data_IF_253273992208
#
_entry.id   IF_253273992208
#
_cell.length_a   1.000
_cell.length_b   1.000
_cell.length_c   1.000
_cell.angle_alpha   90.00
_cell.angle_beta   90.00
_cell.angle_gamma   90.00
#
_symmetry.space_group_name_H-M   'P 1'
#
loop_
_entity.id
_entity.type
_entity.pdbx_description
1 polymer ?
#
# COMPACT_ATOMS: atom_id res chain seq x y z
N UNK A 1 14.74 -11.53 -4.58
CA UNK A 1 13.60 -12.29 -5.07
C UNK A 1 12.86 -12.82 -3.94
N UNK A 2 11.02 -12.82 -3.71
CA UNK A 2 10.57 -13.79 -2.76
C UNK A 2 9.06 -14.00 -3.47
N UNK A 3 8.11 -14.22 -2.44
CA UNK A 3 7.21 -14.74 -2.96
C UNK A 3 5.87 -14.22 -2.69
N UNK A 4 6.09 -12.87 -2.74
CA UNK A 4 5.32 -11.34 -2.74
C UNK A 4 5.85 -10.50 -1.73
N UNK A 5 5.35 -9.27 -1.82
CA UNK A 5 5.74 -8.30 -1.26
C UNK A 5 4.72 -8.73 0.21
N UNK A 6 4.05 -8.84 0.27
CA UNK A 6 3.37 -9.08 1.85
C UNK A 6 4.46 -9.87 2.48
N UNK A 7 4.76 -11.19 1.94
CA UNK A 7 5.61 -12.27 2.78
C UNK A 7 7.19 -11.38 3.22
N UNK A 8 7.13 -10.31 2.41
CA UNK A 8 8.67 -9.43 2.90
C UNK A 8 8.05 -8.32 3.76
N UNK A 9 6.84 -8.01 3.52
CA UNK A 9 6.47 -6.69 4.57
C UNK A 9 6.57 -7.48 6.30
N UNK A 10 6.51 -8.76 6.16
CA UNK A 10 6.25 -9.54 7.36
C UNK A 10 7.33 -10.55 7.85
N UNK A 11 8.35 -10.77 6.95
CA UNK A 11 9.57 -11.15 7.08
C UNK A 11 10.74 -10.30 7.66
N UNK A 12 10.42 -9.09 6.95
CA UNK A 12 11.77 -8.45 6.96
C UNK A 12 11.96 -7.51 8.75
N UNK A 13 10.89 -7.55 9.39
CA UNK A 13 10.27 -7.78 10.94
C UNK A 13 11.52 -8.47 11.69
N UNK A 14 11.81 -9.80 11.04
CA UNK A 14 13.05 -10.10 11.61
C UNK A 14 14.50 -9.97 11.68
N UNK A 15 15.01 -8.68 11.26
CA UNK A 15 16.01 -8.13 11.26
C UNK A 15 15.88 -6.78 12.23
N UNK A 16 14.96 -6.51 12.49
CA UNK A 16 15.12 -5.63 13.47
C UNK A 16 14.54 -5.86 15.14
N UNK A 17 14.90 -4.77 15.85
CA UNK A 17 15.01 -4.93 16.94
C UNK A 17 13.11 -4.86 17.29
N UNK A 18 12.63 -5.86 18.60
CA UNK A 18 11.75 -5.71 19.10
C UNK A 18 11.12 -4.30 20.10
N UNK A 19 12.11 -3.35 20.21
CA UNK A 19 11.93 -2.09 21.22
C UNK A 19 11.82 -0.86 20.17
N UNK A 20 12.08 -1.33 18.58
CA UNK A 20 11.65 -0.36 17.40
C UNK A 20 10.46 -0.05 17.30
N UNK A 21 9.95 1.32 17.80
CA UNK A 21 8.70 2.33 17.04
C UNK A 21 8.81 2.03 15.63
N UNK A 22 7.79 1.75 15.19
CA UNK A 22 6.47 2.11 13.71
C UNK A 22 5.94 2.97 13.82
N UNK A 23 5.60 3.87 12.28
CA UNK A 23 5.03 5.03 11.86
C UNK A 23 4.11 4.13 10.73
N UNK A 24 2.66 4.16 10.92
CA UNK A 24 2.51 3.50 9.67
C UNK A 24 1.09 5.14 9.39
N UNK A 25 1.02 5.25 8.44
CA UNK A 25 -0.30 5.97 7.52
C UNK A 25 -1.47 5.39 8.78
N UNK A 26 -2.44 6.02 8.26
CA UNK A 26 -3.89 5.68 9.01
C UNK A 26 -4.84 6.60 8.54
N UNK A 27 -5.74 5.77 7.30
CA UNK A 27 -5.60 3.99 7.27
C UNK A 27 -4.45 3.81 6.28
N UNK A 28 -4.45 3.01 6.55
CA UNK A 28 -3.37 1.91 6.00
C UNK A 28 -3.77 0.10 5.40
N UNK A 29 -2.70 -0.30 4.32
CA UNK A 29 -2.97 -1.89 4.33
C UNK A 29 -2.27 -2.68 5.77
N UNK A 30 -3.38 -2.89 6.35
CA UNK A 30 -3.56 -3.64 7.65
C UNK A 30 -2.19 -4.58 7.76
N UNK A 31 -2.11 -4.96 6.85
CA UNK A 31 -0.16 -6.07 7.00
C UNK A 31 0.38 -5.36 7.83
N UNK A 32 0.86 -4.08 7.78
CA UNK A 32 2.04 -3.45 8.31
C UNK A 32 1.94 -2.95 9.91
N UNK A 33 0.54 -2.91 10.15
CA UNK A 33 0.07 -3.14 11.49
C UNK A 33 0.60 -4.55 12.17
N UNK A 34 -0.45 -5.37 11.39
CA UNK A 34 -0.81 -6.97 12.05
C UNK A 34 0.56 -8.00 11.98
N UNK A 35 1.62 -7.61 10.85
CA UNK A 35 2.96 -8.36 11.19
C UNK A 35 4.42 -7.49 12.23
N UNK A 36 4.11 -6.21 12.81
CA UNK A 36 4.34 -5.83 13.73
C UNK A 36 3.61 -6.38 14.95
N UNK A 37 2.03 -6.21 15.14
CA UNK A 37 1.90 -7.14 16.14
C UNK A 37 2.57 -8.76 16.90
N UNK A 38 2.13 -9.62 15.52
CA UNK A 38 3.16 -10.73 15.32
C UNK A 38 4.10 -10.70 16.01
N UNK A 39 5.35 -9.81 15.58
CA UNK A 39 6.13 -9.36 16.08
C UNK A 39 6.62 -9.27 17.21
N UNK A 40 5.21 -8.96 18.00
CA UNK A 40 5.75 -8.42 19.58
C UNK A 40 5.99 -6.82 19.52
N UNK A 41 5.98 -6.42 18.28
CA UNK A 41 6.28 -5.07 18.22
C UNK A 41 5.42 -3.61 18.75
N UNK A 42 4.46 -4.10 18.81
CA UNK A 42 2.75 -2.95 18.77
C UNK A 42 2.81 -2.44 20.08
N UNK A 43 3.20 -3.12 21.19
CA UNK A 43 2.51 -2.74 22.07
C UNK A 43 1.00 -3.24 22.33
N UNK A 44 0.52 -2.82 23.37
CA UNK A 44 -0.87 -3.01 23.67
C UNK A 44 -1.85 -2.48 23.20
N UNK A 45 -3.12 -3.51 23.11
CA UNK A 45 -4.34 -2.69 22.17
C UNK A 45 -5.13 -2.09 23.31
N UNK A 46 -5.13 -0.76 22.78
CA UNK A 46 -6.27 0.36 23.61
C UNK A 46 -7.25 -0.06 22.65
N UNK A 47 -8.08 -0.24 23.33
CA UNK A 47 -9.75 -0.62 22.93
C UNK A 47 -10.88 1.11 22.81
N UNK A 48 -10.00 1.64 23.40
CA UNK A 48 -10.87 3.37 23.35
C UNK A 48 -10.32 4.29 22.31
N UNK A 49 -9.54 3.65 21.76
CA UNK A 49 -8.94 4.58 20.64
C UNK A 49 -8.57 3.79 19.17
N UNK A 50 -8.79 2.34 19.30
CA UNK A 50 -8.61 0.93 18.36
C UNK A 50 -7.25 1.32 17.81
N UNK A 51 -6.19 1.60 18.84
CA UNK A 51 -4.62 1.55 18.77
C UNK A 51 -3.81 0.67 19.25
N UNK A 52 -2.68 0.62 18.59
CA UNK A 52 -1.80 -0.31 19.14
C UNK A 52 -0.77 1.13 19.59
N UNK A 53 -0.47 1.15 21.12
CA UNK A 53 0.56 1.76 22.09
C UNK A 53 1.81 2.22 21.98
N UNK A 54 2.39 1.26 20.70
CA UNK A 54 3.98 1.12 20.12
C UNK A 54 3.78 1.28 18.92
N UNK A 55 2.68 1.99 18.39
CA UNK A 55 2.34 1.96 16.79
C UNK A 55 2.43 3.93 17.02
N UNK A 56 2.84 4.67 15.78
CA UNK A 56 2.86 6.37 15.84
C UNK A 56 2.25 6.01 14.60
N UNK A 57 0.89 6.33 14.75
CA UNK A 57 -0.22 6.68 13.60
C UNK A 57 -0.50 8.13 13.06
N UNK A 58 -0.17 8.13 11.42
CA UNK A 58 0.07 9.42 11.27
C UNK A 58 -1.48 9.48 10.25
N UNK A 59 -1.89 10.50 10.69
CA UNK A 59 -3.65 10.30 9.64
C UNK A 59 -3.59 10.81 8.81
N UNK A 60 -4.06 10.30 7.55
CA UNK A 60 -4.43 10.74 6.35
C UNK A 60 -5.81 10.82 5.93
N UNK A 61 -6.69 12.01 6.21
CA UNK A 61 -7.50 12.39 5.89
C UNK A 61 -7.90 13.33 4.87
N UNK A 62 -9.64 13.49 4.94
CA UNK A 62 -9.94 14.68 3.74
C UNK A 62 -8.99 15.91 3.84
N UNK A 63 -8.75 16.18 5.05
CA UNK A 63 -8.47 17.83 5.53
C UNK A 63 -6.45 17.85 4.83
N UNK A 64 -6.14 16.55 4.90
CA UNK A 64 -4.94 16.55 4.19
C UNK A 64 -4.60 15.69 2.93
N UNK A 65 -5.30 15.66 2.08
CA UNK A 65 -5.91 14.71 1.06
C UNK A 65 -5.60 13.21 0.93
N UNK A 66 -5.47 12.97 2.35
CA UNK A 66 -4.95 11.50 2.56
C UNK A 66 -3.62 11.35 2.69
N UNK A 67 -2.51 12.29 2.63
CA UNK A 67 -1.48 12.16 2.99
C UNK A 67 -0.78 12.31 4.07
N UNK A 68 -0.17 12.12 4.40
CA UNK A 68 1.10 11.70 6.29
C UNK A 68 1.67 12.99 5.69
N UNK A 69 1.33 13.74 7.01
CA UNK A 69 2.52 14.68 7.82
C UNK A 69 3.59 14.14 8.36
N UNK A 70 5.20 14.29 8.61
CA UNK A 70 5.85 14.06 9.56
C UNK A 70 5.73 13.72 10.71
N UNK A 71 5.50 12.41 11.34
CA UNK A 71 4.73 12.59 12.80
C UNK A 71 6.06 13.19 14.05
N UNK A 72 5.20 14.02 15.25
CA UNK A 72 6.04 14.28 15.85
C UNK A 72 7.05 13.53 17.05
N UNK A 73 6.61 12.49 17.07
CA UNK A 73 7.36 11.54 17.84
C UNK A 73 8.30 10.99 16.67
N UNK A 74 8.83 10.33 17.36
CA UNK A 74 10.45 10.09 16.29
C UNK A 74 10.15 8.48 16.05
N UNK A 75 9.99 7.69 14.39
CA UNK A 75 10.07 6.52 14.82
C UNK A 75 11.35 6.10 14.36
N UNK A 76 11.46 4.62 14.62
CA UNK A 76 12.65 3.95 13.64
C UNK A 76 12.41 3.11 12.37
N UNK A 77 10.85 2.77 12.05
CA UNK A 77 10.76 2.51 11.16
C UNK A 77 9.78 2.81 10.33
N UNK A 78 9.25 3.41 9.14
CA UNK A 78 8.47 4.50 8.57
C UNK A 78 7.97 3.34 7.35
N UNK A 79 6.39 2.79 7.74
CA UNK A 79 5.61 2.42 6.57
C UNK A 79 5.50 3.23 5.71
N UNK A 80 5.98 3.39 4.45
CA UNK A 80 4.35 4.39 3.53
C UNK A 80 4.32 3.24 1.78
N UNK A 81 3.45 4.03 1.57
CA UNK A 81 2.47 3.00 0.48
C UNK A 81 2.26 4.21 -0.74
N UNK A 82 2.73 4.25 -1.63
CA UNK A 82 2.42 4.98 -2.81
C UNK A 82 2.41 4.70 -4.62
N UNK A 83 1.15 4.58 -4.97
CA UNK A 83 -0.28 4.84 -4.55
C UNK A 83 -0.75 3.67 -3.31
N UNK A 84 -0.97 4.77 -2.41
CA UNK A 84 -1.63 3.77 -1.17
C UNK A 84 -2.80 3.42 -1.34
N UNK A 85 -2.78 1.60 -0.08
CA UNK A 85 -3.71 1.08 -0.78
C UNK A 85 -4.49 2.05 1.27
N UNK A 86 -5.66 2.28 1.38
CA UNK A 86 -6.97 1.96 0.66
C UNK A 86 -6.95 3.26 -0.11
N UNK A 87 -6.73 4.70 0.06
CA UNK A 87 -7.16 5.56 -0.58
C UNK A 87 -6.79 6.31 -1.66
N UNK A 88 -6.02 5.60 -2.65
CA UNK A 88 -5.80 5.89 -3.64
C UNK A 88 -4.46 6.57 -3.77
N UNK A 89 -4.29 7.69 -2.43
CA UNK A 89 -3.53 8.93 -2.49
C UNK A 89 -2.03 8.95 -2.99
N UNK A 90 -1.54 9.80 -3.45
CA UNK A 90 0.01 9.63 -3.99
C UNK A 90 0.54 11.25 -3.23
N UNK A 91 1.85 10.93 -3.41
CA UNK A 91 3.07 12.04 -2.90
C UNK A 91 3.32 12.75 -4.09
N UNK A 92 3.80 13.71 -4.53
CA UNK A 92 4.69 14.43 -5.55
C UNK A 92 6.32 13.60 -4.44
N UNK A 93 7.14 13.98 -6.01
CA UNK A 93 9.00 13.79 -5.74
C UNK A 93 9.14 14.74 -4.51
N UNK A 94 8.87 15.95 -4.32
CA UNK A 94 9.20 17.01 -3.30
C UNK A 94 8.94 16.47 -2.00
N UNK A 95 7.32 16.09 -2.27
CA UNK A 95 7.21 15.48 -0.53
C UNK A 95 8.02 14.24 -0.54
N UNK A 96 7.98 13.26 -1.24
CA UNK A 96 8.44 12.23 -0.75
C UNK A 96 9.99 12.03 -0.03
N UNK A 97 10.70 13.43 -0.84
CA UNK A 97 11.96 14.03 -0.86
C UNK A 97 11.84 14.38 0.73
N UNK A 98 10.95 14.42 1.06
CA UNK A 98 10.82 15.45 3.09
C UNK A 98 10.97 14.44 3.85
N UNK A 99 10.54 13.24 3.04
CA UNK A 99 10.38 11.89 3.78
C UNK A 99 12.02 11.53 3.83
N UNK A 100 12.36 11.46 2.98
CA UNK A 100 13.66 10.74 2.49
C UNK A 100 15.09 11.45 4.05
N UNK A 101 14.47 12.87 3.50
CA UNK A 101 15.71 13.92 4.37
C UNK A 101 15.02 14.07 6.34
N UNK A 102 13.67 13.63 6.58
CA UNK A 102 13.54 13.29 7.58
C UNK A 102 13.61 12.24 7.93
N UNK A 103 13.88 10.74 7.26
CA UNK A 103 14.64 9.61 7.86
C UNK A 103 15.83 9.56 7.98
N UNK A 104 16.93 10.37 7.10
CA UNK A 104 18.38 10.08 6.76
C UNK A 104 18.78 11.02 8.28
N UNK A 105 18.13 12.10 8.98
CA UNK A 105 17.55 13.14 9.64
C UNK A 105 17.84 12.30 10.91
N UNK A 106 16.94 12.00 11.36
CA UNK A 106 16.36 11.21 12.61
C UNK A 106 16.96 9.72 12.77
N UNK A 107 17.78 9.17 11.51
CA UNK A 107 18.33 7.57 11.48
C UNK A 107 17.00 6.46 11.79
N UNK A 108 15.93 6.40 10.86
CA UNK A 108 15.01 5.93 10.71
C UNK A 108 14.97 5.40 9.38
N UNK A 109 14.42 4.01 9.40
CA UNK A 109 13.98 3.43 7.88
C UNK A 109 13.05 3.46 7.73
N UNK A 110 12.76 3.92 6.18
CA UNK A 110 11.76 3.96 5.25
C UNK A 110 11.19 2.17 4.82
N UNK A 111 10.31 1.81 5.32
CA UNK A 111 9.70 0.46 4.37
C UNK A 111 8.62 1.05 3.18
N UNK A 112 9.51 0.89 2.23
CA UNK A 112 8.72 1.58 1.34
C UNK A 112 7.80 0.27 0.07
N UNK A 113 6.21 0.54 0.19
CA UNK A 113 5.76 -0.48 -0.49
C UNK A 113 5.36 0.37 -1.83
N UNK A 114 5.96 -0.43 -3.13
CA UNK A 114 6.05 -0.12 -4.41
C UNK A 114 4.72 -0.50 -5.05
N UNK A 115 4.14 -1.40 -4.68
CA UNK A 115 3.01 -2.77 -5.05
C UNK A 115 2.27 -1.92 -6.17
N UNK A 116 2.16 -0.82 -6.44
CA UNK A 116 1.09 -0.06 -7.36
C UNK A 116 2.01 1.00 -8.14
N UNK A 117 3.04 0.74 -8.15
CA UNK A 117 3.99 1.72 -9.20
C UNK A 117 3.86 2.11 -10.55
N UNK A 118 3.08 0.46 -10.97
CA UNK A 118 2.87 0.74 -12.38
C UNK A 118 1.59 1.19 -12.68
N UNK A 119 0.27 1.80 -12.12
CA UNK A 119 -0.27 2.50 -11.72
C UNK A 119 -0.65 3.75 -12.10
N UNK A 120 0.86 4.61 -12.24
CA UNK A 120 1.24 5.75 -11.64
C UNK A 120 1.09 6.13 -13.41
N UNK A 121 0.12 7.91 -13.48
CA UNK A 121 0.51 7.95 -14.74
C UNK A 121 0.95 9.69 -14.47
N UNK A 122 0.54 10.07 -14.14
CA UNK A 122 1.38 11.47 -13.64
C UNK A 122 3.38 11.40 -13.79
N UNK A 123 3.62 12.37 -14.63
CA UNK A 123 4.83 12.81 -15.08
C UNK A 123 5.96 12.85 -13.31
N UNK A 124 5.30 13.51 -12.61
CA UNK A 124 5.91 14.27 -11.15
C UNK A 124 5.49 13.11 -10.11
N UNK A 125 5.04 12.27 -10.11
CA UNK A 125 4.91 11.00 -9.01
C UNK A 125 6.15 10.52 -9.25
N UNK A 126 6.53 10.42 -8.82
CA UNK A 126 8.03 8.66 -8.61
C UNK A 126 7.71 7.49 -8.32
N UNK A 127 7.88 6.68 -9.15
CA UNK A 127 7.38 5.52 -9.48
C UNK A 127 8.89 4.29 -8.23
N UNK A 128 9.68 5.14 -7.60
CA UNK A 128 10.39 4.70 -6.82
C UNK A 128 11.35 5.54 -5.77
N UNK A 129 11.12 4.87 -4.70
CA UNK A 129 11.56 6.15 -3.66
C UNK A 129 13.23 6.74 -3.50
N UNK A 130 14.08 5.25 -4.47
CA UNK A 130 15.37 5.70 -4.72
C UNK A 130 15.31 7.05 -6.27
N UNK A 131 14.78 7.38 -6.66
CA UNK A 131 14.09 8.88 -7.61
C UNK A 131 14.21 9.64 -6.77
N UNK A 132 14.54 9.99 -5.13
CA UNK A 132 15.26 10.64 -4.10
C UNK A 132 16.56 10.54 -3.68
N UNK A 133 17.33 12.34 -3.59
CA UNK A 133 18.43 12.29 -3.08
C UNK A 133 18.68 11.69 -1.84
N UNK A 134 19.95 10.96 -1.34
CA UNK A 134 19.61 10.24 0.22
C UNK A 134 18.89 9.06 -0.11
N UNK A 135 18.29 8.09 -0.49
CA UNK A 135 16.98 7.55 -0.10
C UNK A 135 17.99 6.06 -0.08
N UNK A 136 19.14 5.59 -0.76
CA UNK A 136 19.78 4.93 -0.23
C UNK A 136 20.39 4.59 1.06
N UNK A 137 20.54 5.45 1.78
CA UNK A 137 21.44 5.16 2.98
C UNK A 137 19.84 5.06 4.27
N UNK A 138 18.67 5.59 3.48
CA UNK A 138 17.73 5.12 4.37
C UNK A 138 16.24 4.25 4.49
N UNK A 139 16.46 3.77 2.96
CA UNK A 139 15.10 3.01 2.06
C UNK A 139 15.15 1.75 1.70
N UNK A 140 13.69 1.21 2.34
CA UNK A 140 14.36 -0.28 1.41
C UNK A 140 13.17 -0.04 0.94
N UNK A 141 12.84 -0.42 -0.56
CA UNK A 141 11.78 -0.64 -0.92
C UNK A 141 11.39 -2.05 -1.61
N UNK A 142 10.14 -2.26 -1.29
CA UNK A 142 9.59 -3.88 -1.90
C UNK A 142 8.30 -3.46 -3.11
N UNK A 143 8.76 -4.52 -4.26
CA UNK A 143 8.01 -4.48 -5.10
C UNK A 143 7.02 -5.97 -5.37
N UNK A 144 5.99 -5.36 -6.08
CA UNK A 144 5.23 -6.64 -5.73
C UNK A 144 4.56 -6.91 -7.84
N UNK A 145 4.49 -8.14 -8.06
CA UNK A 145 4.17 -8.81 -9.47
C UNK A 145 2.78 -8.90 -9.50
N UNK A 146 1.80 -8.81 -8.24
CA UNK A 146 0.66 -9.40 -7.60
C UNK A 146 -0.52 -8.47 -8.67
N UNK A 147 -0.02 -7.19 -8.51
CA UNK A 147 -1.24 -6.17 -9.37
C UNK A 147 -0.63 -5.66 -10.48
N UNK A 148 0.70 -4.97 -11.12
CA UNK A 148 0.60 -5.12 -12.84
C UNK A 148 0.76 -6.25 -13.17
N UNK A 149 1.20 -7.49 -13.00
CA UNK A 149 1.28 -8.52 -13.44
C UNK A 149 0.43 -9.65 -13.43
N UNK A 150 -0.43 -9.68 -12.83
CA UNK A 150 -1.87 -10.49 -12.41
C UNK A 150 -1.03 -12.08 -11.65
N UNK A 151 -0.24 -11.45 -10.95
CA UNK A 151 0.85 -12.59 -9.93
C UNK A 151 0.36 -13.33 -9.01
N UNK A 152 -1.21 -12.65 -8.66
CA UNK A 152 -0.84 -12.79 -7.23
C UNK A 152 -1.40 -14.32 -6.47
N UNK A 153 -2.06 -15.23 -7.60
CA UNK A 153 -1.91 -16.93 -7.05
C UNK A 153 -1.02 -17.38 -7.71
N UNK A 154 0.08 -16.59 -8.36
CA UNK A 154 1.56 -17.19 -8.69
C UNK A 154 2.28 -16.88 -7.67
N UNK A 155 2.60 -16.07 -6.68
CA UNK A 155 3.42 -15.42 -6.29
C UNK A 155 4.88 -14.89 -6.24
N UNK A 156 5.34 -13.74 -6.54
CA UNK A 156 6.08 -13.05 -7.33
C UNK A 156 6.59 -11.77 -6.76
N UNK A 157 7.40 -11.31 -5.70
CA UNK A 157 8.40 -10.20 -5.20
C UNK A 157 9.63 -10.32 -5.37
N UNK A 158 10.16 -8.91 -4.90
CA UNK A 158 11.36 -8.62 -5.09
C UNK A 158 11.45 -7.71 -3.76
N UNK A 159 12.28 -7.50 -2.83
CA UNK A 159 12.77 -6.47 -1.84
C UNK A 159 14.37 -5.86 -2.71
N UNK A 160 14.65 -4.71 -2.83
CA UNK A 160 15.64 -4.10 -2.36
C UNK A 160 16.09 -3.05 -1.28
N UNK A 161 17.11 -3.87 -1.10
CA UNK A 161 18.09 -3.22 0.53
C UNK A 161 19.34 -2.84 -0.04
N UNK A 162 19.73 -1.31 -0.31
CA UNK A 162 21.13 -0.89 -0.55
C UNK A 162 22.15 -0.92 0.47
N UNK A 163 23.45 -1.50 0.48
CA UNK A 163 24.44 -2.01 1.32
C UNK A 163 24.97 -0.69 1.71
N UNK A 164 24.35 0.39 1.37
CA UNK A 164 24.28 1.98 2.04
C UNK A 164 23.80 2.33 3.55
N UNK A 165 22.47 1.66 3.63
CA UNK A 165 22.00 1.21 5.00
C UNK A 165 23.02 -0.10 6.01
N UNK A 166 23.12 0.68 7.08
CA UNK A 166 24.25 0.00 7.95
C UNK A 166 23.78 0.31 9.56
N UNK A 167 23.97 -0.68 10.80
CA UNK A 167 23.76 -0.69 11.60
C UNK A 167 25.04 -0.96 12.49
N UNK A 168 25.69 -0.29 12.97
CA UNK A 168 27.12 0.01 13.47
C UNK A 168 28.51 -1.04 12.27
N UNK A 169 28.73 -1.82 11.69
CA UNK A 169 29.52 -2.38 11.33
C UNK A 169 28.91 -3.27 10.23
N UNK A 170 27.62 -3.62 10.30
CA UNK A 170 26.43 -4.83 9.57
C UNK A 170 25.70 -3.83 8.48
N UNK A 171 25.50 -4.46 7.45
CA UNK A 171 24.91 -3.75 6.30
C UNK A 171 23.39 -4.44 6.45
N UNK A 172 22.28 -3.63 6.97
CA UNK A 172 21.13 -4.58 6.67
C UNK A 172 20.82 -5.57 5.29
N UNK A 173 21.52 -5.03 4.12
CA UNK A 173 21.42 -5.72 3.15
C UNK A 173 22.02 -7.46 3.90
N UNK A 174 23.08 -7.46 4.36
CA UNK A 174 23.92 -8.85 5.04
C UNK A 174 22.69 -9.42 5.71
N UNK A 175 21.83 -8.92 6.20
CA UNK A 175 21.16 -9.50 7.60
C UNK A 175 20.36 -10.01 6.89
N UNK A 176 19.62 -9.17 5.84
CA UNK A 176 18.34 -9.58 4.85
C UNK A 176 18.91 -10.85 4.51
N UNK A 177 19.90 -10.96 3.65
CA UNK A 177 20.29 -11.95 2.82
C UNK A 177 20.61 -13.23 3.84
N UNK A 178 20.73 -12.98 5.09
CA UNK A 178 20.87 -13.96 6.10
C UNK A 178 20.13 -14.80 6.58
N UNK A 179 18.66 -14.26 6.72
CA UNK A 179 17.73 -14.47 7.00
C UNK A 179 16.85 -14.92 5.55
N UNK A 180 17.33 -14.40 4.74
CA UNK A 180 16.63 -15.06 3.42
C UNK A 180 16.99 -16.27 3.09
N UNK A 181 18.51 -16.68 3.45
CA UNK A 181 18.76 -17.73 2.74
C UNK A 181 19.02 -18.98 3.79
N UNK A 182 18.39 -18.85 5.25
CA UNK A 182 18.31 -19.50 6.53
C UNK A 182 16.27 -20.03 6.36
N UNK A 183 15.65 -19.03 5.72
CA UNK A 183 14.49 -19.41 5.98
C UNK A 183 13.90 -19.60 4.77
N UNK A 184 14.02 -19.44 3.91
CA UNK A 184 13.80 -19.24 2.12
C UNK A 184 14.57 -20.17 1.38
N UNK A 185 14.35 -20.87 0.26
CA UNK A 185 14.74 -21.21 -0.96
C UNK A 185 14.44 -20.88 -2.21
N UNK A 186 13.73 -19.57 -2.13
CA UNK A 186 13.34 -19.01 -3.45
C UNK A 186 12.32 -19.26 -3.73
N UNK A 187 11.40 -18.70 -4.74
CA UNK A 187 10.30 -18.60 -5.68
C UNK A 187 10.39 -19.60 -6.66
N UNK A 188 9.12 -20.38 -6.97
CA UNK A 188 9.77 -21.49 -7.68
C UNK A 188 10.13 -20.90 -9.33
N UNK A 189 11.48 -22.10 -9.59
CA UNK A 189 12.18 -21.61 -10.99
C UNK A 189 10.96 -20.54 -12.24
N UNK A 190 10.20 -21.54 -12.49
CA UNK A 190 9.07 -21.47 -13.49
C UNK A 190 8.70 -19.46 -13.47
N UNK A 191 8.11 -19.61 -12.15
CA UNK A 191 7.53 -18.16 -11.62
C UNK A 191 8.57 -17.34 -12.20
N UNK A 192 10.04 -17.46 -11.70
CA UNK A 192 10.96 -15.98 -11.45
C UNK A 192 11.06 -16.16 -13.25
N UNK A 193 11.28 -17.04 -13.90
CA UNK A 193 11.32 -16.81 -15.22
C UNK A 193 10.32 -16.26 -16.02
N UNK A 194 9.09 -16.49 -15.46
CA UNK A 194 7.56 -15.42 -15.69
C UNK A 194 8.20 -13.92 -15.25
N UNK A 195 8.13 -13.68 -14.31
CA UNK A 195 8.87 -12.77 -14.11
C UNK A 195 9.52 -11.67 -14.57
N UNK A 196 10.58 -12.76 -15.34
CA UNK A 196 11.70 -11.91 -15.94
C UNK A 196 11.17 -11.76 -17.31
N UNK A 197 10.22 -12.16 -18.07
CA UNK A 197 9.36 -12.30 -19.11
C UNK A 197 8.21 -10.99 -19.05
N UNK A 198 8.22 -10.82 -17.65
CA UNK A 198 7.34 -8.96 -17.83
C UNK A 198 8.39 -7.95 -18.01
N UNK A 199 9.32 -8.07 -17.98
CA UNK A 199 10.37 -7.23 -18.65
C UNK A 199 10.45 -7.34 -20.09
N UNK A 200 10.37 -8.12 -20.83
CA UNK A 200 10.60 -8.25 -22.12
C UNK A 200 9.88 -7.28 -23.22
N UNK A 201 10.14 -6.59 -23.99
CA UNK A 201 9.07 -5.38 -24.83
C UNK A 201 7.81 -5.85 -24.98
N UNK A 202 7.44 -7.40 -25.40
CA UNK A 202 6.19 -8.05 -25.37
C UNK A 202 5.54 -7.83 -23.55
N UNK A 203 6.11 -8.48 -22.61
CA UNK A 203 5.45 -8.65 -21.40
C UNK A 203 5.00 -6.75 -20.78
N UNK A 204 6.30 -5.80 -21.40
CA UNK A 204 5.91 -4.33 -20.95
C UNK A 204 4.69 -4.10 -21.67
N UNK A 205 4.44 -4.35 -22.84
CA UNK A 205 3.18 -4.06 -24.02
C UNK A 205 1.80 -4.54 -22.92
N UNK A 206 2.07 -5.85 -22.82
CA UNK A 206 1.09 -6.79 -21.75
C UNK A 206 -0.22 -6.01 -20.79
N UNK A 207 1.55 -5.74 -20.08
CA UNK A 207 1.55 -5.02 -19.12
C UNK A 207 0.36 -3.93 -18.77
N UNK A 208 1.07 -2.83 -20.03
CA UNK A 208 0.46 -1.80 -20.32
C UNK A 208 -0.55 -1.95 -20.89
N UNK A 209 -1.29 -2.90 -21.13
CA UNK A 209 -2.97 -2.85 -21.43
C UNK A 209 -3.49 -3.45 -20.59
N UNK A 210 -3.13 -4.60 -19.57
CA UNK A 210 -3.86 -4.46 -18.48
C UNK A 210 -3.90 -3.61 -17.68
N UNK A 211 -3.05 -2.72 -16.87
CA UNK A 211 -2.86 -1.58 -16.54
C UNK A 211 -4.29 -0.76 -16.77
N UNK A 212 -4.30 -0.37 -18.10
CA UNK A 212 -5.46 0.60 -18.64
C UNK A 212 -6.52 0.08 -18.76
N UNK A 213 -6.80 -1.33 -18.69
CA UNK A 213 -8.27 -2.02 -18.60
C UNK A 213 -8.49 -1.48 -17.13
N UNK A 214 -7.72 -1.88 -16.16
CA UNK A 214 -8.01 -2.01 -14.61
C UNK A 214 -8.14 -0.08 -14.13
N UNK A 215 -7.60 0.75 -14.92
CA UNK A 215 -8.02 1.88 -14.69
C UNK A 215 -8.89 3.10 -15.58
N UNK A 216 -9.26 2.16 -16.86
CA UNK A 216 -10.78 2.28 -16.96
C UNK A 216 -11.81 1.95 -16.36
N UNK A 217 -11.62 0.64 -15.63
CA UNK A 217 -12.95 0.40 -14.70
C UNK A 217 -12.84 1.20 -13.35
N UNK A 218 -11.71 1.71 -12.90
CA UNK A 218 -11.59 3.19 -11.98
C UNK A 218 -12.45 4.06 -12.36
N UNK A 219 -11.84 4.34 -13.61
CA UNK A 219 -12.41 6.10 -14.18
C UNK A 219 -13.94 5.72 -14.32
N UNK A 220 -14.89 4.44 -14.63
CA UNK A 220 -15.98 4.11 -14.36
C UNK A 220 -16.93 4.11 -13.11
N UNK A 221 -15.98 3.74 -12.22
CA UNK A 221 -16.60 3.62 -10.70
C UNK A 221 -16.20 4.82 -9.89
N UNK A 222 -15.28 5.95 -10.51
CA UNK A 222 -14.90 7.27 -9.91
C UNK A 222 -15.94 8.08 -10.80
N UNK A 223 -16.16 8.45 -11.88
CA UNK A 223 -17.35 9.44 -12.55
C UNK A 223 -18.36 8.99 -12.32
N UNK A 224 -19.15 7.22 -12.38
CA UNK A 224 -20.33 7.30 -11.93
C UNK A 224 -20.98 7.59 -10.74
N UNK A 225 -20.27 7.26 -9.78
CA UNK A 225 -20.70 7.65 -8.33
C UNK A 225 -20.40 9.21 -7.54
N UNK A 226 -18.88 9.71 -8.61
CA UNK A 226 -18.75 11.53 -8.31
C UNK A 226 -20.56 11.63 -8.89
N UNK A 227 -21.23 11.34 -10.30
CA UNK A 227 -22.14 11.85 -10.88
C UNK A 227 -23.69 11.63 -10.52
N UNK A 228 -23.59 10.63 -9.55
CA UNK A 228 -24.81 10.18 -8.55
C UNK A 228 -24.41 11.15 -6.95
N UNK A 229 -23.64 11.41 -6.54
CA UNK A 229 -23.80 12.54 -5.62
C UNK A 229 -22.80 12.27 -4.64
N UNK A 230 -22.01 11.02 -4.89
CA UNK A 230 -21.21 10.35 -3.42
C UNK A 230 -19.84 10.95 -3.40
N UNK A 231 -19.34 11.25 -2.74
CA UNK A 231 -17.93 11.94 -2.30
C UNK A 231 -16.52 10.75 -2.56
N UNK A 232 -15.87 10.68 -3.15
CA UNK A 232 -15.00 9.83 -3.79
C UNK A 232 -13.94 10.34 -4.16
N UNK A 233 -12.29 9.82 -3.87
CA UNK A 233 -11.35 9.86 -4.06
C UNK A 233 -10.44 9.06 -4.70
N UNK A 234 -9.10 8.96 -5.23
CA UNK A 234 -8.16 7.82 -5.67
C UNK A 234 -8.88 7.83 -7.04
N UNK A 235 -8.16 6.32 -7.66
CA UNK A 235 -8.80 5.96 -8.93
C UNK A 235 -7.88 6.80 -10.55
N UNK A 236 -7.03 8.29 -9.89
CA UNK A 236 -6.12 8.24 -10.34
C UNK A 236 -5.26 7.38 -11.23
N UNK A 237 -4.13 7.29 -10.26
CA UNK A 237 -2.47 6.45 -10.00
C UNK A 237 -2.84 5.03 -9.23
N UNK A 238 -4.55 4.73 -9.04
CA UNK A 238 -3.90 3.65 -8.26
C UNK A 238 -5.66 2.97 -8.98
N UNK A 239 -5.35 1.21 -8.46
CA UNK A 239 -6.90 1.15 -8.97
C UNK A 239 -7.89 1.42 -7.96
N UNK A 240 -7.76 1.36 -6.61
CA UNK A 240 -8.94 2.27 -5.27
C UNK A 240 -9.75 3.17 -5.63
N UNK A 241 -10.89 3.60 -5.20
CA UNK A 241 -11.34 4.45 -5.01
C UNK A 241 -11.73 4.14 -3.55
N UNK A 242 -11.77 5.60 -2.97
CA UNK A 242 -12.10 5.76 -1.77
C UNK A 242 -13.41 6.62 -1.51
N UNK A 243 -14.16 5.76 -0.88
CA UNK A 243 -15.91 6.12 -1.15
C UNK A 243 -16.16 7.14 0.27
N UNK A 244 -16.62 8.05 0.90
CA UNK A 244 -16.88 8.42 1.80
C UNK A 244 -18.10 7.60 1.95
N UNK A 245 -18.86 7.22 2.97
CA UNK A 245 -20.32 6.73 3.48
C UNK A 245 -21.37 7.49 3.10
N UNK A 246 -22.30 7.50 2.92
CA UNK A 246 -23.44 8.48 2.39
C UNK A 246 -24.21 8.58 4.16
N UNK A 247 -24.77 9.42 4.42
CA UNK A 247 -25.83 9.94 5.61
C UNK A 247 -25.17 9.42 6.70
N UNK A 248 -23.72 9.61 7.21
CA UNK A 248 -23.15 9.62 8.28
C UNK A 248 -23.50 7.90 8.28
N UNK A 249 -23.46 7.24 7.72
CA UNK A 249 -23.10 5.51 8.00
C UNK A 249 -21.85 5.04 8.37
N UNK A 250 -21.62 4.31 9.16
CA UNK A 250 -20.64 3.92 9.69
C UNK A 250 -20.00 2.96 8.40
N UNK A 251 -19.19 2.56 8.52
CA UNK A 251 -17.84 1.61 6.99
C UNK A 251 -19.30 0.10 7.04
N UNK A 252 -19.37 -0.06 8.11
CA UNK A 252 -20.24 -1.45 8.05
C UNK A 252 -21.52 -1.60 7.86
N UNK A 253 -22.49 -0.44 8.44
CA UNK A 253 -23.20 -0.09 8.00
C UNK A 253 -23.77 -0.13 6.66
N UNK A 254 -22.51 0.57 6.00
CA UNK A 254 -22.46 0.88 4.63
C UNK A 254 -22.26 -0.62 3.22
N UNK A 255 -21.53 -1.59 4.32
CA UNK A 255 -21.40 -2.39 3.65
C UNK A 255 -22.70 -3.62 3.68
N UNK A 256 -23.31 -3.30 4.55
CA UNK A 256 -24.57 -4.40 5.23
C UNK A 256 -25.88 -3.82 3.61
N UNK A 257 -25.55 -2.52 3.70
CA UNK A 257 -26.63 -1.25 2.94
C UNK A 257 -25.97 -2.00 1.49
N UNK A 258 -24.85 -2.09 0.75
CA UNK A 258 -24.60 -2.10 -0.62
C UNK A 258 -24.98 -3.81 -0.50
N UNK A 259 -24.23 -4.09 0.24
CA UNK A 259 -24.71 -6.13 0.23
C UNK A 259 -26.05 -6.81 -0.10
N UNK A 260 -27.05 -6.36 0.74
CA UNK A 260 -28.25 -6.23 0.66
C UNK A 260 -29.02 -5.54 -0.36
N UNK A 261 -29.08 -4.22 -1.01
CA UNK A 261 -29.45 -3.52 -1.96
C UNK A 261 -29.05 -3.57 -2.82
N UNK A 262 -27.76 -3.81 -3.46
CA UNK A 262 -27.28 -3.63 -4.60
C UNK A 262 -26.76 -4.65 -5.17
N UNK A 263 -26.04 -5.83 -3.97
CA UNK A 263 -25.56 -7.07 -4.04
C UNK A 263 -23.86 -7.10 -4.78
N UNK A 264 -23.65 -5.72 -4.23
CA UNK A 264 -22.39 -5.24 -4.47
C UNK A 264 -21.16 -5.49 -3.29
N UNK A 265 -20.01 -5.90 -3.48
CA UNK A 265 -19.52 -6.41 -2.26
C UNK A 265 -17.82 -5.33 -2.26
N UNK A 266 -17.70 -4.87 -1.31
CA UNK A 266 -16.73 -4.17 -1.28
C UNK A 266 -15.38 -4.44 0.06
N UNK A 267 -15.09 -3.00 0.13
CA UNK A 267 -14.10 -3.33 1.94
C UNK A 267 -14.53 -1.74 2.54
N UNK A 268 -14.92 -2.13 3.74
CA UNK A 268 -14.91 -1.11 5.31
C UNK A 268 -14.04 -0.74 5.26
N UNK A 269 -14.06 0.68 5.42
CA UNK A 269 -12.56 1.67 5.75
C UNK A 269 -11.90 1.28 6.93
N UNK A 270 -12.97 1.34 7.88
CA UNK A 270 -12.54 1.05 9.44
C UNK A 270 -11.83 -0.07 9.08
N UNK A 271 -11.47 -1.84 8.49
CA UNK A 271 -10.42 -2.27 8.30
C UNK A 271 -9.45 -2.14 8.05
N UNK A 272 -8.98 -0.64 7.81
CA UNK A 272 -7.91 0.00 7.22
C UNK A 272 -7.44 0.66 8.56
N UNK A 273 -7.94 0.85 9.42
CA UNK A 273 -7.36 1.93 10.94
C UNK A 273 -8.64 2.82 11.04
N UNK A 274 -8.74 3.44 12.47
CA UNK A 274 -9.84 4.04 12.79
C UNK A 274 -10.01 5.36 12.55
N UNK A 275 -8.96 6.05 11.38
CA UNK A 275 -9.40 7.01 10.78
C UNK A 275 -10.10 6.62 8.98
N UNK A 276 -10.36 5.15 8.92
CA UNK A 276 -11.01 4.83 7.54
C UNK A 276 -12.74 4.99 8.19
N UNK A 277 -12.78 4.98 9.35
CA UNK A 277 -14.73 5.15 9.74
C UNK A 277 -15.02 6.01 8.96
N UNK A 278 -16.00 5.50 8.28
CA UNK A 278 -17.17 6.26 7.92
C UNK A 278 -16.72 6.57 6.57
N UNK A 279 -16.05 5.58 5.57
CA UNK A 279 -15.53 5.26 4.27
C UNK A 279 -15.32 3.56 3.80
N UNK A 280 -15.33 4.11 2.38
CA UNK A 280 -15.17 2.25 2.43
C UNK A 280 -14.74 2.43 1.01
N UNK A 281 -13.95 1.08 0.64
CA UNK A 281 -12.43 1.28 -0.78
C UNK A 281 -13.75 0.35 -1.58
N UNK A 282 -13.05 0.78 -2.54
CA UNK A 282 -13.85 0.07 -4.25
C UNK A 282 -12.67 -0.56 -4.81
N UNK A 283 -12.27 -1.32 -5.62
CA UNK A 283 -11.95 -1.90 -6.23
C UNK A 283 -11.90 -2.17 -7.90
N UNK A 284 -11.22 -1.61 -8.59
CA UNK A 284 -11.13 -1.54 -10.07
C UNK A 284 -10.40 -3.49 -10.66
N UNK A 285 -10.34 -4.17 -9.70
CA UNK A 285 -9.39 -5.49 -10.51
C UNK A 285 -10.87 -6.60 -11.17
N UNK A 286 -12.25 -5.91 -11.17
CA UNK A 286 -13.47 -7.17 -11.56
C UNK A 286 -13.42 -6.70 -13.02
N UNK A 287 -14.44 -7.21 -14.12
CA UNK A 287 -14.49 -7.07 -15.59
C UNK A 287 -15.06 -5.97 -15.61
N UNK A 288 -15.06 -5.57 -16.43
CA UNK A 288 -15.54 -4.21 -17.19
C UNK A 288 -17.16 -3.98 -17.05
N UNK A 289 -17.41 -5.22 -17.84
CA UNK A 289 -19.38 -5.50 -17.52
C UNK A 289 -19.13 -5.50 -16.01
N UNK A 290 -18.82 -6.12 -15.00
CA UNK A 290 -19.55 -6.41 -13.75
C UNK A 290 -19.04 -4.84 -13.35
N UNK A 291 -18.34 -4.44 -13.41
CA UNK A 291 -17.92 -2.95 -12.85
C UNK A 291 -18.74 -1.78 -13.14
N UNK A 292 -19.10 -1.90 -14.79
CA UNK A 292 -20.45 -1.37 -15.32
C UNK A 292 -21.69 -1.23 -14.15
N UNK A 293 -22.04 -2.33 -14.16
CA UNK A 293 -23.10 -3.13 -13.27
C UNK A 293 -23.42 -2.75 -12.02
N UNK A 294 -22.50 -3.00 -11.47
CA UNK A 294 -22.00 -2.82 -9.77
C UNK A 294 -22.18 -1.07 -9.50
N UNK A 295 -21.85 -0.21 -10.35
CA UNK A 295 -22.18 1.01 -10.55
C UNK A 295 -23.53 1.49 -10.74
N UNK A 296 -23.83 1.06 -11.74
CA UNK A 296 -25.49 1.60 -12.38
C UNK A 296 -26.20 0.84 -11.05
N UNK A 297 -25.84 -0.42 -10.68
CA UNK A 297 -26.60 -0.86 -8.82
C UNK A 297 -26.40 0.23 -7.70
N UNK A 298 -25.72 0.81 -7.57
CA UNK A 298 -25.68 1.99 -6.41
C UNK A 298 -25.66 3.20 -6.65
N UNK A 299 -25.71 3.59 -7.97
CA UNK A 299 -26.30 4.59 -8.54
C UNK A 299 -27.75 4.61 -7.75
N UNK A 300 -28.65 3.54 -7.66
CA UNK A 300 -29.64 3.23 -7.54
C UNK A 300 -30.45 3.35 -5.61
N UNK A 301 -29.31 3.94 -5.11
CA UNK A 301 -29.33 3.73 -3.79
C UNK A 301 -29.49 4.96 -3.45
#
# INVERSE_FOLDING_TARGET
VSDGAKCDCSNIQEIFSLDNKIAVCDPVYPVYVDSNVMAGRAGDYDAATERFTNVIYMPCTAENNFTPELPKETPDLIYLCFPNNPTGAMVSKAELQKWVDYANKVGAIILYDAAYEAYISEKDIPHSIYECEGARTCAIEMRSFSKNAGFTGMRLGFTVIPKDIKSGDVTLHSLWARRHGTKYNGAPYIIQRAGEAVYSPEGKAQLKEQVAYYMKNAKVIYDGLKGAGYTVSGGVNAPYIWLKTPGNMTSWEFFDHLLADANVVGTPGSGFGPSGEGYFRLTAFGTYENTVEAVERIKKL
#
